data_IF_962846122976
#
_entry.id   IF_962846122976
#
_cell.length_a   1.000
_cell.length_b   1.000
_cell.length_c   1.000
_cell.angle_alpha   90.00
_cell.angle_beta   90.00
_cell.angle_gamma   90.00
#
_symmetry.space_group_name_H-M   'P 1'
#
loop_
_entity.id
_entity.type
_entity.pdbx_description
1 polymer ?
#
# COMPACT_ATOMS: atom_id res chain seq x y z
N UNK A 1 -3.33 16.85 -13.86
CA UNK A 1 -3.26 15.23 -12.19
C UNK A 1 -3.79 15.70 -11.05
N UNK A 2 -4.74 15.27 -11.03
CA UNK A 2 -5.24 15.06 -9.49
C UNK A 2 -4.01 15.01 -8.63
N UNK A 3 -4.24 16.13 -7.24
CA UNK A 3 -3.18 15.74 -6.06
C UNK A 3 -3.49 14.33 -5.51
N UNK A 4 -2.73 13.26 -5.60
CA UNK A 4 -3.22 12.22 -4.45
C UNK A 4 -2.82 12.38 -3.31
N UNK A 5 -3.99 11.68 -2.90
CA UNK A 5 -3.77 12.04 -1.07
C UNK A 5 -2.72 11.75 -0.16
N UNK A 6 -2.16 12.09 0.95
CA UNK A 6 -1.37 11.80 2.12
C UNK A 6 -1.51 10.42 2.22
N UNK A 7 -0.32 9.46 2.20
CA UNK A 7 -0.49 8.14 2.71
C UNK A 7 -0.49 7.97 4.14
N UNK A 8 -2.02 7.40 4.05
CA UNK A 8 -2.32 7.57 5.77
C UNK A 8 -1.89 5.80 6.31
N UNK A 9 -1.48 5.90 7.55
CA UNK A 9 -0.93 4.64 8.50
C UNK A 9 -2.13 3.93 9.13
N UNK A 10 -2.34 2.36 8.60
CA UNK A 10 -3.92 1.93 9.34
C UNK A 10 -3.55 0.15 9.80
N UNK A 11 -4.28 -0.03 10.86
CA UNK A 11 -3.83 -1.32 11.80
C UNK A 11 -5.15 -2.39 11.08
N UNK A 12 -5.08 -3.33 10.72
CA UNK A 12 -5.80 -4.52 10.28
C UNK A 12 -6.08 -5.38 11.06
N UNK A 13 -7.10 -6.07 11.05
CA UNK A 13 -7.28 -7.26 12.40
C UNK A 13 -6.71 -7.99 11.57
N UNK A 14 -5.67 -9.12 11.92
CA UNK A 14 -5.22 -10.69 11.34
C UNK A 14 -5.63 -11.51 12.42
N UNK A 15 -5.24 -12.80 11.95
CA UNK A 15 -5.58 -13.98 12.69
C UNK A 15 -4.79 -14.27 13.20
N UNK A 16 -3.30 -13.64 13.50
CA UNK A 16 -1.88 -13.95 14.54
C UNK A 16 -2.07 -12.19 15.68
N UNK A 17 -2.57 -11.31 15.35
CA UNK A 17 -2.75 -9.69 16.11
C UNK A 17 -3.19 -8.94 14.55
N UNK A 18 -2.57 -7.91 14.91
CA UNK A 18 -2.88 -6.52 14.35
C UNK A 18 -1.63 -6.70 13.16
N UNK A 19 -2.05 -6.25 11.81
CA UNK A 19 -0.96 -5.93 10.52
C UNK A 19 -1.55 -4.60 10.31
N UNK A 20 -0.17 -4.28 9.87
CA UNK A 20 0.37 -2.36 9.85
C UNK A 20 0.27 -2.69 8.60
N UNK A 21 0.19 -1.69 7.84
CA UNK A 21 -0.74 -1.09 6.82
C UNK A 21 0.01 0.44 6.25
N UNK A 22 0.50 0.23 5.20
CA UNK A 22 -0.10 1.87 4.24
C UNK A 22 -1.43 1.86 3.59
N UNK A 23 -1.97 2.87 3.00
CA UNK A 23 -2.73 2.99 2.51
C UNK A 23 -2.50 4.41 1.33
N UNK A 24 -2.14 4.20 0.07
CA UNK A 24 -2.01 5.04 -1.07
C UNK A 24 -3.33 5.25 -1.91
N UNK A 25 -4.12 6.68 -1.48
CA UNK A 25 -5.24 6.78 -2.10
C UNK A 25 -4.85 7.48 -3.15
N UNK A 26 -5.43 7.65 -4.27
CA UNK A 26 -6.14 8.53 -5.52
C UNK A 26 -7.25 9.82 -4.72
N UNK A 27 -7.14 10.76 -5.56
CA UNK A 27 -8.53 11.25 -5.59
C UNK A 27 -9.71 10.61 -5.73
N UNK A 28 -10.12 10.08 -6.96
CA UNK A 28 -11.01 9.07 -7.47
C UNK A 28 -10.58 7.82 -7.39
N UNK A 29 -11.43 6.42 -6.68
CA UNK A 29 -11.03 5.27 -6.32
C UNK A 29 -11.20 4.37 -7.23
N UNK A 30 -11.01 4.11 -7.86
CA UNK A 30 -11.27 2.96 -9.21
C UNK A 30 -11.83 1.37 -8.98
N UNK A 31 -10.61 1.25 -8.01
CA UNK A 31 -10.35 0.17 -7.12
C UNK A 31 -9.89 0.24 -6.56
N UNK A 32 -9.49 -1.50 -5.85
CA UNK A 32 -8.63 -1.47 -4.86
C UNK A 32 -6.95 -2.56 -5.25
N UNK A 33 -5.66 -2.32 -4.83
CA UNK A 33 -4.89 -2.84 -5.07
C UNK A 33 -3.87 -3.28 -3.74
N UNK A 34 -3.80 -4.31 -3.55
CA UNK A 34 -2.78 -5.27 -2.71
C UNK A 34 -1.19 -5.45 -2.75
N UNK A 35 -0.61 -5.03 -2.21
CA UNK A 35 0.55 -5.00 -2.61
C UNK A 35 1.65 -5.92 -1.59
N UNK A 36 2.05 -6.94 -1.67
CA UNK A 36 2.92 -7.68 -0.72
C UNK A 36 4.29 -7.41 -0.73
N UNK A 37 4.91 -7.08 0.37
CA UNK A 37 6.65 -6.99 0.67
C UNK A 37 7.09 -8.33 -0.07
N UNK A 38 8.46 -8.49 -0.08
CA UNK A 38 9.33 -9.43 -0.11
C UNK A 38 9.46 -10.12 0.87
N UNK A 39 9.94 -11.18 1.16
CA UNK A 39 10.23 -12.26 2.17
C UNK A 39 10.94 -11.57 2.91
N UNK A 40 10.26 -11.60 4.43
CA UNK A 40 10.49 -10.90 5.87
C UNK A 40 11.86 -11.15 6.44
N UNK A 41 12.53 -12.44 6.41
CA UNK A 41 13.91 -13.09 6.25
C UNK A 41 14.81 -12.02 5.59
N UNK A 42 14.71 -11.49 4.19
CA UNK A 42 15.56 -11.31 3.83
C UNK A 42 15.17 -9.41 3.45
N UNK A 43 14.47 -8.66 4.42
CA UNK A 43 14.49 -7.32 4.94
C UNK A 43 13.05 -7.04 4.24
N UNK A 44 12.18 -7.70 4.16
CA UNK A 44 10.88 -7.96 3.67
C UNK A 44 10.11 -6.56 4.53
N UNK A 45 9.36 -5.63 4.19
CA UNK A 45 8.56 -4.88 5.00
C UNK A 45 7.96 -3.95 3.70
N UNK A 46 6.53 -3.45 4.58
CA UNK A 46 5.83 -2.69 3.49
C UNK A 46 6.58 -1.46 3.43
N UNK A 47 7.29 -0.73 3.70
CA UNK A 47 8.48 0.22 3.47
C UNK A 47 9.59 -0.41 1.93
N UNK A 48 9.64 -1.52 2.03
CA UNK A 48 10.97 -1.92 0.70
C UNK A 48 10.15 -0.60 -0.41
N UNK A 49 11.12 -0.62 -1.53
CA UNK A 49 11.16 0.29 -2.45
C UNK A 49 10.75 -0.08 -3.60
N UNK A 50 10.77 -1.31 -3.83
CA UNK A 50 10.06 -2.07 -4.79
C UNK A 50 8.50 -2.22 -4.90
N UNK A 51 8.29 -2.06 -3.50
CA UNK A 51 6.70 -2.36 -2.86
C UNK A 51 6.14 -0.86 -3.31
N UNK A 52 6.85 0.02 -2.41
CA UNK A 52 6.85 1.50 -2.83
C UNK A 52 6.47 2.02 -4.25
N UNK A 53 7.07 1.57 -5.23
CA UNK A 53 6.89 1.81 -6.46
C UNK A 53 5.67 1.17 -7.14
N UNK A 54 5.67 -0.06 -6.54
CA UNK A 54 4.03 -0.68 -7.31
C UNK A 54 2.81 0.30 -6.64
N UNK A 55 3.37 0.37 -5.81
CA UNK A 55 1.88 1.30 -5.16
C UNK A 55 2.04 2.63 -5.65
N UNK A 56 3.09 3.08 -5.89
CA UNK A 56 3.27 4.53 -6.52
C UNK A 56 2.29 4.09 -8.34
N UNK A 57 2.77 3.30 -8.65
CA UNK A 57 2.28 3.30 -10.13
C UNK A 57 0.79 2.51 -10.20
N UNK A 58 0.23 1.93 -9.13
CA UNK A 58 -0.87 1.53 -9.01
C UNK A 58 -2.04 2.30 -8.42
N UNK A 59 -1.29 3.55 -7.71
CA UNK A 59 -2.03 4.65 -7.31
C UNK A 59 -2.32 5.62 -8.44
N UNK A 60 -1.46 6.01 -9.26
CA UNK A 60 -1.36 6.41 -10.90
C UNK A 60 -2.10 6.25 -11.60
N UNK A 61 -2.70 4.75 -11.56
CA UNK A 61 -3.82 4.34 -12.22
C UNK A 61 -4.82 4.25 -11.98
N UNK A 62 -5.53 5.23 -10.70
CA UNK A 62 -6.90 5.20 -10.14
C UNK A 62 -6.86 4.18 -9.07
N UNK A 63 -5.77 3.03 -8.22
CA UNK A 63 -5.92 2.49 -7.35
C UNK A 63 -5.92 2.96 -5.96
N UNK A 64 -7.02 2.54 -5.26
CA UNK A 64 -6.40 2.91 -3.34
C UNK A 64 -5.72 1.57 -3.32
N UNK A 65 -4.33 1.52 -2.96
CA UNK A 65 -3.47 0.72 -2.67
C UNK A 65 -3.09 0.68 -1.16
N UNK A 66 -3.07 -0.60 -0.53
CA UNK A 66 -2.82 -1.18 0.59
C UNK A 66 -1.67 -1.79 0.27
N UNK A 67 -0.51 -1.73 0.99
CA UNK A 67 0.94 -2.08 1.01
C UNK A 67 1.30 -2.87 2.95
#
# INVERSE_FOLDING_TARGET
>A
MSRPLPTEPALLRGPAGHIEALIDAPEAVRGIALVCHPHPLFGGANTNKVAHTLARAYRDLGYAVIR
#
